data_IF_942970174082
#
_entry.id   IF_942970174082
#
_cell.length_a   1.000
_cell.length_b   1.000
_cell.length_c   1.000
_cell.angle_alpha   90.00
_cell.angle_beta   90.00
_cell.angle_gamma   90.00
#
_symmetry.space_group_name_H-M   'P 1'
#
loop_
_entity.id
_entity.type
_entity.pdbx_description
1 polymer ?
#
# COMPACT_ATOMS: atom_id res chain seq x y z
N UNK A 1 -19.47 1.02 -1.47
CA UNK A 1 -18.09 1.82 -1.38
C UNK A 1 -16.95 2.11 -3.13
N UNK A 2 -17.87 3.28 -3.14
CA UNK A 2 -17.45 4.06 -4.12
C UNK A 2 -16.35 5.05 -3.53
N UNK A 3 -15.07 4.40 -3.95
CA UNK A 3 -13.91 5.35 -3.83
C UNK A 3 -14.06 6.84 -4.77
N UNK A 4 -14.54 7.45 -4.50
CA UNK A 4 -14.74 8.37 -5.45
C UNK A 4 -13.30 9.28 -6.13
N UNK A 5 -13.36 9.48 -7.58
CA UNK A 5 -12.33 9.32 -8.75
C UNK A 5 -11.12 9.83 -8.57
N UNK A 6 -11.23 11.07 -7.32
CA UNK A 6 -10.35 12.52 -7.01
C UNK A 6 -9.59 12.68 -5.72
N UNK A 7 -9.43 11.31 -4.90
CA UNK A 7 -8.75 11.27 -3.97
C UNK A 7 -7.00 11.13 -4.23
N UNK A 8 -6.46 12.77 -4.31
CA UNK A 8 -5.14 12.71 -4.38
C UNK A 8 -4.17 11.60 -3.78
N UNK A 9 -2.65 11.32 -3.96
CA UNK A 9 -2.17 10.28 -3.80
C UNK A 9 -2.10 10.35 -1.73
N UNK A 10 -1.74 11.71 -1.49
CA UNK A 10 -1.74 11.86 -0.26
C UNK A 10 -3.43 11.38 0.83
N UNK A 11 -4.36 11.56 -0.08
CA UNK A 11 -5.58 11.76 0.84
C UNK A 11 -5.65 10.16 0.57
N UNK A 12 -4.96 9.27 0.18
CA UNK A 12 -4.82 7.75 0.05
C UNK A 12 -4.65 7.54 0.96
N UNK A 13 -3.35 7.19 1.44
CA UNK A 13 -2.67 7.17 2.46
C UNK A 13 -2.75 7.59 3.96
N UNK A 14 -3.24 8.90 3.60
CA UNK A 14 -3.40 9.49 5.17
C UNK A 14 -5.25 8.53 5.48
N UNK A 15 -6.59 8.26 4.11
CA UNK A 15 -7.32 7.23 4.83
C UNK A 15 -7.11 5.65 5.49
N UNK A 16 -5.78 5.23 4.57
CA UNK A 16 -5.25 3.30 5.26
C UNK A 16 -4.74 3.76 6.57
N UNK A 17 -3.72 4.73 6.64
CA UNK A 17 -3.77 5.17 8.22
C UNK A 17 -4.67 5.36 9.09
N UNK A 18 -5.68 6.21 8.81
CA UNK A 18 -6.94 5.96 9.95
C UNK A 18 -7.51 4.67 10.10
N UNK A 19 -8.12 3.91 9.05
CA UNK A 19 -8.52 3.06 8.91
C UNK A 19 -7.49 2.20 10.05
N UNK A 20 -6.05 1.92 9.59
CA UNK A 20 -5.21 0.91 10.27
C UNK A 20 -5.04 1.29 11.96
N UNK A 21 -5.24 2.70 12.28
CA UNK A 21 -5.44 3.28 13.49
C UNK A 21 -6.33 2.10 14.54
N UNK A 22 -7.81 2.11 13.79
CA UNK A 22 -8.40 1.02 14.79
C UNK A 22 -8.15 -0.36 14.79
N UNK A 23 -7.40 -0.81 14.72
CA UNK A 23 -6.97 -2.18 14.62
C UNK A 23 -5.15 -2.08 15.07
N UNK A 24 -5.27 -2.99 16.74
CA UNK A 24 -3.89 -3.48 17.31
C UNK A 24 -2.98 -3.57 16.46
N UNK A 25 -3.45 -4.69 15.26
CA UNK A 25 -2.72 -5.55 14.18
C UNK A 25 -1.98 -4.87 13.14
N UNK A 26 -3.14 -4.05 12.99
CA UNK A 26 -2.58 -2.82 11.52
C UNK A 26 -2.36 -1.69 12.30
N UNK A 27 -2.25 -1.04 13.22
CA UNK A 27 -1.80 0.00 13.48
C UNK A 27 -0.25 0.49 13.65
N UNK A 28 0.32 -0.66 13.42
CA UNK A 28 1.68 -0.44 13.40
C UNK A 28 2.26 -0.37 11.74
N UNK A 29 1.37 -0.25 11.15
CA UNK A 29 1.62 -0.17 9.62
C UNK A 29 1.42 1.65 9.30
N UNK A 30 3.08 1.95 9.36
CA UNK A 30 3.64 3.51 9.01
C UNK A 30 3.88 4.17 7.50
N UNK A 31 4.20 3.13 6.84
CA UNK A 31 4.72 3.42 5.60
C UNK A 31 3.76 2.16 4.65
N UNK A 32 3.80 3.30 3.35
CA UNK A 32 3.08 2.60 2.14
C UNK A 32 3.71 3.08 0.66
N UNK A 33 3.67 2.24 0.30
CA UNK A 33 4.72 1.76 -1.04
C UNK A 33 3.85 2.27 -2.65
N UNK A 34 3.89 2.90 -3.45
CA UNK A 34 2.93 3.19 -4.52
C UNK A 34 3.69 2.44 -5.77
N UNK A 35 3.43 1.27 -6.06
CA UNK A 35 4.16 0.69 -6.91
C UNK A 35 3.33 1.28 -8.27
N UNK A 36 4.21 1.47 -9.56
CA UNK A 36 3.16 2.19 -10.31
C UNK A 36 2.60 0.95 -11.65
N UNK A 37 2.66 -0.36 -11.44
CA UNK A 37 1.95 -1.39 -11.84
C UNK A 37 1.34 -2.93 -11.41
N UNK A 38 1.31 -3.06 -10.63
CA UNK A 38 0.53 -4.14 -10.28
C UNK A 38 -1.30 -4.20 -10.73
N UNK A 39 -1.86 -5.44 -10.85
CA UNK A 39 -3.09 -5.43 -11.26
C UNK A 39 -3.66 -5.23 -10.28
N UNK A 40 -4.71 -4.75 -9.63
CA UNK A 40 -5.53 -4.54 -8.53
C UNK A 40 -6.56 -5.33 -7.88
N UNK A 41 -6.87 -6.36 -8.83
CA UNK A 41 -7.48 -7.47 -8.55
C UNK A 41 -7.44 -8.31 -7.42
N UNK A 42 -8.55 -8.31 -6.42
CA UNK A 42 -8.01 -9.38 -5.22
C UNK A 42 -7.69 -10.60 -5.55
N UNK A 43 -7.65 -11.01 -6.44
CA UNK A 43 -7.66 -12.49 -6.97
C UNK A 43 -6.08 -12.57 -7.62
N UNK A 44 -5.90 -11.46 -7.91
CA UNK A 44 -4.13 -11.49 -8.18
C UNK A 44 -3.58 -11.49 -7.45
N UNK A 45 -4.07 -10.34 -6.02
CA UNK A 45 -2.94 -10.45 -4.86
C UNK A 45 -2.67 -12.06 -4.13
N UNK A 46 -3.38 -13.08 -4.52
CA UNK A 46 -3.26 -14.05 -3.84
C UNK A 46 -1.92 -14.84 -4.81
N UNK A 47 -1.97 -14.22 -6.28
CA UNK A 47 -0.94 -14.57 -6.94
C UNK A 47 0.05 -13.66 -7.39
N UNK A 48 0.67 -12.71 -6.35
CA UNK A 48 1.51 -11.43 -6.46
C UNK A 48 3.14 -12.12 -5.95
N UNK A 49 3.83 -12.00 -6.93
CA UNK A 49 5.05 -12.27 -6.71
C UNK A 49 5.71 -11.79 -5.60
N UNK A 50 5.92 -12.14 -4.72
CA UNK A 50 6.11 -11.55 -2.87
C UNK A 50 7.01 -11.18 -3.10
N UNK A 51 8.59 -12.52 -3.51
CA UNK A 51 10.04 -12.34 -4.05
C UNK A 51 10.36 -10.72 -4.43
N UNK A 52 9.66 -10.68 -5.87
CA UNK A 52 10.11 -9.03 -6.38
C UNK A 52 9.39 -8.32 -6.11
N UNK A 53 8.38 -8.13 -5.28
CA UNK A 53 7.82 -7.13 -4.41
C UNK A 53 8.41 -6.88 -3.22
N UNK A 54 9.12 -7.18 -2.50
CA UNK A 54 10.04 -8.10 -1.35
C UNK A 54 11.25 -6.72 -1.71
N UNK A 55 11.83 -7.62 -2.54
CA UNK A 55 13.43 -6.51 -3.20
C UNK A 55 13.18 -5.35 -3.76
N UNK A 56 11.94 -5.08 -4.59
CA UNK A 56 11.24 -3.73 -5.29
C UNK A 56 11.11 -3.15 -3.45
N UNK A 57 10.72 -3.36 -2.95
CA UNK A 57 10.14 -2.73 -1.82
C UNK A 57 11.32 -2.21 -0.87
N UNK A 58 12.48 -2.90 -0.61
CA UNK A 58 13.74 -2.84 -0.27
C UNK A 58 14.10 -1.49 -0.66
N UNK A 59 14.21 -1.48 -2.40
CA UNK A 59 15.13 -0.59 -2.72
C UNK A 59 14.02 0.90 -2.97
N UNK A 60 12.86 0.52 -2.69
CA UNK A 60 12.52 2.09 -2.29
C UNK A 60 12.49 2.53 -1.06
N UNK A 61 12.54 1.33 0.12
CA UNK A 61 12.83 2.30 1.61
C UNK A 61 14.45 2.41 1.63
N UNK A 62 15.02 1.95 0.66
CA UNK A 62 16.78 3.30 0.86
C UNK A 62 16.51 3.83 0.09
N UNK A 63 16.02 4.15 -0.96
CA UNK A 63 15.46 5.77 -1.68
C UNK A 63 14.89 6.68 -0.93
N UNK A 64 13.69 6.26 0.30
CA UNK A 64 13.52 7.03 0.98
C UNK A 64 13.64 7.29 2.39
N UNK A 65 15.09 6.89 2.73
CA UNK A 65 15.96 6.66 3.57
C UNK A 65 16.69 8.02 3.58
#
# INVERSE_FOLDING_TARGET
YELSDNAGATDIDTALRHIAEGFVHTAKIHRFLRHPGFPVDIRHNAKIGREKLAAWAELQLERSA
#
